data_IF_344254537657
#
_entry.id   IF_344254537657
#
_cell.length_a   1.000
_cell.length_b   1.000
_cell.length_c   1.000
_cell.angle_alpha   90.00
_cell.angle_beta   90.00
_cell.angle_gamma   90.00
#
_symmetry.space_group_name_H-M   'P 1'
#
loop_
_entity.id
_entity.type
_entity.pdbx_description
1 polymer ?
#
# COMPACT_ATOMS: atom_id res chain seq x y z
N UNK A 1 -1.67 -20.70 -13.85
CA UNK A 1 -0.67 -20.16 -14.62
C UNK A 1 -1.15 -19.78 -16.08
N UNK A 2 -0.32 -19.45 -16.35
CA UNK A 2 -0.51 -19.08 -17.75
C UNK A 2 -0.59 -20.40 -19.14
N UNK A 3 -1.37 -20.09 -19.89
CA UNK A 3 -1.77 -21.05 -21.23
C UNK A 3 -0.77 -20.52 -22.14
N UNK A 4 0.40 -21.15 -22.80
CA UNK A 4 1.07 -20.86 -23.61
C UNK A 4 0.75 -21.76 -24.90
N UNK A 5 0.49 -21.15 -26.30
CA UNK A 5 0.46 -21.96 -27.27
C UNK A 5 1.19 -21.20 -28.12
N UNK A 6 1.96 -21.96 -29.16
CA UNK A 6 2.57 -21.65 -30.32
C UNK A 6 3.47 -20.19 -29.96
N UNK A 7 3.82 -20.06 -28.31
CA UNK A 7 5.03 -19.12 -28.20
C UNK A 7 4.22 -17.83 -27.74
N UNK A 8 3.06 -17.71 -27.69
CA UNK A 8 1.99 -16.95 -27.31
C UNK A 8 1.14 -16.95 -25.88
N UNK A 9 0.55 -16.31 -25.10
CA UNK A 9 -0.03 -16.37 -24.21
C UNK A 9 -1.29 -16.62 -24.80
N UNK A 10 -2.30 -17.56 -24.58
CA UNK A 10 -3.41 -18.01 -25.24
C UNK A 10 -4.73 -17.67 -23.77
N UNK A 11 -4.34 -17.58 -22.51
CA UNK A 11 -5.36 -17.52 -21.65
C UNK A 11 -4.74 -17.86 -20.53
N UNK A 12 -5.55 -18.48 -19.16
CA UNK A 12 -5.01 -19.11 -18.26
C UNK A 12 -5.23 -20.30 -17.86
N UNK A 13 -4.71 -20.59 -16.99
CA UNK A 13 -5.34 -22.24 -16.56
C UNK A 13 -5.34 -21.94 -14.77
N UNK A 14 -6.71 -21.99 -14.20
CA UNK A 14 -7.26 -21.94 -12.86
C UNK A 14 -6.77 -22.57 -11.75
N UNK A 15 -6.52 -22.70 -10.71
CA UNK A 15 -6.31 -23.74 -9.84
C UNK A 15 -6.92 -24.93 -9.50
N UNK A 16 -8.35 -25.14 -10.21
CA UNK A 16 -9.50 -25.90 -9.87
C UNK A 16 -8.78 -26.79 -11.57
N UNK A 17 -7.87 -26.15 -12.09
CA UNK A 17 -7.45 -26.93 -13.66
C UNK A 17 -8.14 -26.37 -14.93
N UNK A 18 -9.41 -25.76 -14.73
CA UNK A 18 -10.04 -25.05 -15.55
C UNK A 18 -9.21 -24.11 -16.48
N UNK A 19 -9.51 -23.90 -17.57
CA UNK A 19 -9.10 -23.35 -19.04
C UNK A 19 -9.59 -21.75 -19.24
N UNK A 20 -8.96 -20.95 -18.67
CA UNK A 20 -10.43 -19.47 -19.35
C UNK A 20 -9.07 -19.30 -20.89
N UNK A 21 -9.33 -19.35 -22.11
CA UNK A 21 -8.76 -18.56 -22.91
C UNK A 21 -9.39 -17.23 -23.61
N UNK A 22 -8.49 -16.24 -23.97
CA UNK A 22 -8.21 -15.56 -24.32
C UNK A 22 -7.23 -14.86 -25.63
N UNK A 23 -7.51 -13.72 -26.56
CA UNK A 23 -6.45 -13.12 -27.34
C UNK A 23 -5.60 -12.68 -26.85
N UNK A 24 -5.16 -12.42 -25.66
CA UNK A 24 -4.58 -11.25 -24.80
C UNK A 24 -4.51 -11.49 -23.01
N UNK A 25 -3.66 -11.87 -22.28
CA UNK A 25 -3.65 -12.27 -20.80
C UNK A 25 -2.87 -10.45 -20.22
N UNK A 26 -3.85 -9.79 -19.61
CA UNK A 26 -3.16 -8.61 -18.57
C UNK A 26 -2.83 -8.75 -17.42
N UNK A 27 -1.28 -8.87 -16.80
CA UNK A 27 -1.00 -8.94 -15.86
C UNK A 27 -0.50 -7.89 -14.56
N UNK A 28 -0.64 -7.43 -13.42
CA UNK A 28 -0.52 -6.71 -12.36
C UNK A 28 0.24 -7.64 -11.50
N UNK A 29 0.39 -9.03 -11.41
CA UNK A 29 1.26 -9.62 -10.70
C UNK A 29 2.71 -9.03 -10.47
N UNK A 30 3.42 -9.06 -9.79
CA UNK A 30 4.59 -8.40 -9.74
C UNK A 30 5.28 -9.52 -10.93
N UNK A 31 6.29 -8.88 -11.72
CA UNK A 31 7.02 -9.48 -12.87
C UNK A 31 7.89 -10.70 -11.76
N UNK A 32 8.45 -10.58 -10.99
CA UNK A 32 9.33 -12.04 -10.62
C UNK A 32 8.10 -12.80 -10.18
N UNK A 33 7.15 -12.59 -9.19
CA UNK A 33 6.22 -13.67 -9.26
C UNK A 33 5.46 -14.10 -10.44
N UNK A 34 5.22 -13.58 -11.65
CA UNK A 34 4.74 -13.96 -12.81
C UNK A 34 5.60 -14.92 -13.42
N UNK A 35 6.95 -14.61 -13.61
CA UNK A 35 7.72 -15.73 -14.26
C UNK A 35 8.86 -16.39 -13.71
N UNK A 36 8.25 -16.33 -12.03
CA UNK A 36 8.98 -17.44 -11.41
C UNK A 36 7.87 -18.90 -10.86
N UNK A 37 6.33 -18.51 -10.55
CA UNK A 37 5.67 -19.26 -10.69
C UNK A 37 4.28 -19.41 -11.80
N UNK A 38 4.16 -18.69 -12.86
CA UNK A 38 3.26 -18.44 -13.46
C UNK A 38 3.28 -18.99 -14.95
N UNK A 39 4.12 -18.17 -15.72
CA UNK A 39 4.56 -18.53 -16.82
C UNK A 39 5.43 -20.10 -16.81
N UNK A 40 5.26 -20.89 -18.07
CA UNK A 40 5.66 -22.25 -17.88
C UNK A 40 7.22 -22.20 -17.87
N UNK A 41 7.97 -23.04 -17.49
CA UNK A 41 9.46 -23.04 -17.93
C UNK A 41 10.45 -22.89 -19.05
N UNK A 42 9.33 -23.59 -20.19
CA UNK A 42 10.09 -23.75 -21.20
C UNK A 42 8.96 -22.94 -22.19
N UNK A 43 8.43 -21.40 -21.72
CA UNK A 43 7.51 -20.62 -22.55
C UNK A 43 8.62 -19.49 -22.52
N UNK A 44 9.99 -19.68 -22.28
CA UNK A 44 10.74 -18.15 -21.86
C UNK A 44 12.34 -18.71 -21.80
N UNK A 45 12.92 -18.06 -22.59
CA UNK A 45 14.69 -18.54 -22.10
C UNK A 45 15.49 -18.17 -21.34
N UNK A 46 16.04 -19.15 -20.34
CA UNK A 46 16.75 -18.65 -19.14
C UNK A 46 17.18 -17.63 -18.51
N UNK A 47 18.06 -16.95 -19.47
CA UNK A 47 18.56 -15.59 -19.07
C UNK A 47 17.40 -14.54 -19.37
N UNK A 48 16.34 -14.73 -19.72
CA UNK A 48 14.66 -13.80 -19.48
C UNK A 48 14.24 -13.88 -18.47
N UNK A 49 13.88 -15.32 -18.22
CA UNK A 49 13.25 -15.96 -16.71
C UNK A 49 13.95 -15.50 -15.70
N UNK A 50 15.84 -15.28 -15.84
CA UNK A 50 17.00 -14.93 -14.33
C UNK A 50 16.76 -13.31 -14.58
N UNK A 51 16.66 -12.75 -15.59
CA UNK A 51 16.52 -11.71 -15.27
C UNK A 51 15.42 -11.08 -14.56
N UNK A 52 13.86 -11.86 -14.49
CA UNK A 52 12.95 -11.02 -13.78
C UNK A 52 12.55 -11.86 -12.29
N UNK A 53 13.41 -13.00 -12.35
CA UNK A 53 13.16 -13.62 -11.13
C UNK A 53 14.70 -13.06 -10.00
N UNK A 54 15.54 -12.83 -10.57
CA UNK A 54 16.86 -11.85 -9.93
C UNK A 54 16.09 -10.44 -9.67
N UNK A 55 15.42 -9.97 -9.64
CA UNK A 55 14.60 -8.28 -9.52
C UNK A 55 14.62 -8.78 -7.49
N UNK A 56 15.32 -7.57 -7.45
CA UNK A 56 15.45 -7.31 -5.73
C UNK A 56 14.30 -6.65 -5.59
N UNK A 57 13.39 -7.53 -4.19
CA UNK A 57 12.42 -6.51 -4.06
C UNK A 57 12.02 -6.89 -2.32
N UNK A 58 12.59 -5.65 -1.88
CA UNK A 58 12.60 -5.25 -0.03
C UNK A 58 12.20 -4.22 0.34
N UNK A 59 11.18 -3.35 -0.71
CA UNK A 59 10.77 -2.48 0.24
C UNK A 59 9.00 -3.18 -0.01
N UNK A 60 8.83 -2.17 1.43
CA UNK A 60 7.14 -2.65 1.81
C UNK A 60 7.09 -1.27 1.99
N UNK A 61 5.62 -1.55 2.22
CA UNK A 61 4.25 -0.50 2.24
C UNK A 61 3.02 -1.17 3.76
N UNK A 62 2.86 -0.18 4.39
CA UNK A 62 1.72 -0.75 5.65
C UNK A 62 0.88 0.57 4.88
N UNK A 63 -0.26 -0.30 3.95
CA UNK A 63 -1.49 0.12 3.75
C UNK A 63 -2.31 0.21 5.21
N UNK A 64 -2.81 1.21 4.97
CA UNK A 64 -3.95 1.42 6.43
C UNK A 64 -5.22 2.05 5.77
N UNK A 65 -6.68 1.34 6.03
CA UNK A 65 -7.88 2.26 5.67
C UNK A 65 -8.73 2.99 6.77
N UNK A 66 -8.87 4.31 7.09
CA UNK A 66 -9.60 4.48 8.07
C UNK A 66 -11.32 5.41 7.48
N UNK A 67 -12.19 4.71 8.18
CA UNK A 67 -13.34 5.59 8.33
C UNK A 67 -13.24 7.35 9.25
N UNK A 68 -13.65 7.87 8.96
CA UNK A 68 -13.69 9.13 9.48
C UNK A 68 -15.05 9.91 10.05
N UNK A 69 -14.88 9.85 11.41
CA UNK A 69 -16.71 11.22 11.30
C UNK A 69 -16.55 12.41 10.59
N UNK A 70 -15.73 13.25 10.08
CA UNK A 70 -15.26 14.18 9.48
C UNK A 70 -14.00 14.38 8.95
N UNK A 71 -13.52 15.73 8.17
CA UNK A 71 -12.26 15.88 7.29
C UNK A 71 -11.24 16.12 8.23
N UNK A 72 -10.51 15.45 8.03
CA UNK A 72 -8.85 16.23 9.02
C UNK A 72 -8.73 17.65 8.63
N UNK A 73 -8.62 17.99 9.80
CA UNK A 73 -8.53 19.74 9.97
C UNK A 73 -6.75 20.17 9.93
N UNK A 74 -5.97 19.92 8.83
CA UNK A 74 -4.86 20.11 8.66
C UNK A 74 -4.30 21.47 9.17
N UNK A 75 -3.11 21.30 10.11
CA UNK A 75 -2.87 23.25 10.89
C UNK A 75 -2.65 24.21 9.42
N UNK A 76 -1.46 23.18 8.51
CA UNK A 76 -0.96 24.03 7.40
C UNK A 76 -2.13 24.51 6.43
N UNK A 77 -3.61 24.24 6.19
CA UNK A 77 -4.50 24.81 5.94
C UNK A 77 -6.13 24.18 6.46
N UNK A 78 -6.27 25.20 7.09
CA UNK A 78 -7.09 24.84 8.75
C UNK A 78 -8.63 24.89 7.86
N UNK A 79 -9.18 24.12 8.71
CA UNK A 79 -11.08 23.81 8.19
C UNK A 79 -11.15 22.20 8.14
N UNK A 80 -12.28 21.80 8.63
CA UNK A 80 -12.94 20.64 8.40
C UNK A 80 -14.64 20.66 6.86
N UNK A 81 -14.31 21.20 6.74
CA UNK A 81 -14.99 21.77 5.03
C UNK A 81 -14.20 21.47 3.92
N UNK A 82 -15.03 20.57 2.85
CA UNK A 82 -14.50 20.70 1.88
C UNK A 82 -13.82 21.38 1.46
N UNK A 83 -12.26 20.93 0.84
CA UNK A 83 -11.04 21.81 0.34
C UNK A 83 -10.71 21.20 -0.53
N UNK A 84 -9.98 21.83 -1.75
CA UNK A 84 -9.28 21.07 -2.52
C UNK A 84 -8.09 20.17 -2.06
N UNK A 85 -7.43 20.82 -1.30
CA UNK A 85 -6.34 19.42 -0.49
C UNK A 85 -6.63 18.48 0.11
N UNK A 86 -8.18 18.57 0.46
CA UNK A 86 -8.83 16.93 0.73
C UNK A 86 -8.94 16.01 -0.50
N UNK A 87 -9.43 16.44 -1.49
CA UNK A 87 -9.78 16.18 -2.67
C UNK A 87 -8.24 15.47 -3.53
N UNK A 88 -7.47 15.94 -3.17
CA UNK A 88 -5.62 16.11 -3.37
C UNK A 88 -5.18 14.83 -2.47
N UNK A 89 -3.92 14.28 -3.31
CA UNK A 89 -2.80 14.04 -2.61
C UNK A 89 -2.13 14.64 -1.27
N UNK A 90 -2.30 14.06 -0.30
CA UNK A 90 -1.80 14.49 1.44
C UNK A 90 -0.70 13.80 1.19
N UNK A 91 0.51 14.29 1.60
CA UNK A 91 1.99 13.97 1.48
C UNK A 91 2.29 14.82 2.72
N UNK A 92 3.03 13.96 4.09
CA UNK A 92 3.46 14.19 5.50
C UNK A 92 4.62 13.57 4.89
N UNK A 93 5.46 14.48 5.05
CA UNK A 93 7.17 14.12 4.31
C UNK A 93 7.79 15.35 4.66
N UNK A 94 7.69 16.45 5.67
CA UNK A 94 8.54 17.93 5.70
C UNK A 94 9.37 18.23 5.45
N UNK A 95 10.76 17.24 5.01
CA UNK A 95 12.14 17.73 4.71
C UNK A 95 12.35 16.51 4.55
N UNK A 96 13.52 16.91 3.66
CA UNK A 96 14.64 15.84 3.19
C UNK A 96 15.02 14.90 4.42
N UNK A 97 15.50 15.41 5.32
CA UNK A 97 16.08 15.00 6.78
C UNK A 97 14.92 14.04 7.17
N UNK A 98 13.71 14.23 7.51
CA UNK A 98 12.87 13.43 7.66
C UNK A 98 12.90 11.69 6.68
N UNK A 99 12.92 12.28 5.48
CA UNK A 99 12.91 11.11 4.27
C UNK A 99 13.87 10.40 5.00
N UNK A 100 15.00 10.83 5.10
CA UNK A 100 16.18 9.72 5.02
C UNK A 100 16.32 9.29 6.28
N UNK A 101 15.89 9.99 7.72
CA UNK A 101 16.05 9.44 8.97
C UNK A 101 15.02 7.94 8.91
N UNK A 102 13.36 8.69 8.29
CA UNK A 102 12.69 7.49 8.17
C UNK A 102 13.02 5.76 7.34
N UNK A 103 13.88 6.29 6.16
CA UNK A 103 14.48 5.32 5.70
C UNK A 103 15.48 4.65 6.25
N UNK A 104 16.30 5.23 6.82
CA UNK A 104 17.26 5.13 8.06
C UNK A 104 16.70 3.95 9.24
N UNK A 105 15.60 4.43 10.13
CA UNK A 105 14.67 4.20 11.10
C UNK A 105 14.14 2.28 10.37
N UNK A 106 13.97 2.26 9.38
CA UNK A 106 12.98 1.36 8.50
C UNK A 106 13.65 0.21 8.42
N UNK A 107 15.10 0.28 7.96
CA UNK A 107 16.20 -0.73 7.96
C UNK A 107 16.82 -1.11 9.16
N UNK A 108 16.81 -0.69 10.59
CA UNK A 108 17.09 -0.72 11.54
C UNK A 108 16.10 -1.62 12.55
N UNK A 109 15.06 -0.70 12.65
CA UNK A 109 14.08 -1.32 13.04
C UNK A 109 12.65 -1.75 12.71
N UNK A 110 12.70 -1.88 11.19
CA UNK A 110 11.60 -2.66 10.99
C UNK A 110 10.39 -1.42 10.03
N UNK A 111 10.60 -0.47 10.73
CA UNK A 111 9.77 0.53 10.06
C UNK A 111 10.60 2.14 10.70
N UNK A 112 9.79 3.60 10.07
CA UNK A 112 10.01 4.55 10.99
C UNK A 112 9.55 4.65 11.67
N UNK A 113 9.87 5.28 12.85
CA UNK A 113 9.32 5.79 14.15
C UNK A 113 8.82 7.15 13.80
N UNK A 114 9.02 7.79 12.33
CA UNK A 114 8.56 8.90 11.69
C UNK A 114 7.55 8.97 10.65
N UNK A 115 7.05 8.05 10.11
CA UNK A 115 6.82 7.33 9.14
C UNK A 115 6.61 8.27 8.12
N UNK A 116 7.09 8.15 6.77
CA UNK A 116 6.53 8.60 5.41
C UNK A 116 4.74 8.62 4.99
N UNK A 117 3.98 9.47 5.19
CA UNK A 117 2.52 9.43 4.62
C UNK A 117 2.01 9.75 3.58
N UNK A 118 1.66 8.70 2.77
CA UNK A 118 0.57 9.50 1.34
C UNK A 118 -0.73 8.71 1.83
N UNK A 119 -2.00 10.42 1.78
CA UNK A 119 -2.74 10.18 2.01
C UNK A 119 -4.09 10.51 1.09
N UNK A 120 -5.09 9.67 0.89
CA UNK A 120 -6.26 10.00 -0.18
C UNK A 120 -7.69 10.07 0.93
N UNK A 121 -8.25 10.81 0.22
CA UNK A 121 -9.48 11.23 0.79
C UNK A 121 -10.75 10.44 -0.52
N UNK A 122 -10.79 9.33 -0.77
CA UNK A 122 -11.54 9.30 -2.00
C UNK A 122 -12.95 9.74 -2.06
N UNK A 123 -13.63 9.83 -1.20
CA UNK A 123 -15.16 10.01 -0.30
C UNK A 123 -15.52 11.47 -0.66
N UNK A 124 -14.30 12.06 -1.16
CA UNK A 124 -14.01 13.85 -1.63
C UNK A 124 -14.72 13.79 -2.85
N UNK A 125 -14.04 12.68 -3.33
CA UNK A 125 -14.67 12.53 -5.14
C UNK A 125 -16.03 11.94 -5.22
N UNK A 126 -15.93 10.66 -4.70
CA UNK A 126 -16.97 9.83 -5.04
C UNK A 126 -18.01 9.86 -3.41
N UNK A 127 -18.95 10.08 -3.43
CA UNK A 127 -20.18 10.25 -1.97
C UNK A 127 -20.57 8.57 -1.90
N UNK A 128 -20.16 7.95 -2.87
CA UNK A 128 -20.78 6.42 -2.65
C UNK A 128 -20.34 5.82 -1.69
N UNK A 129 -19.00 5.98 -1.22
CA UNK A 129 -18.06 5.76 -0.50
C UNK A 129 -18.23 5.81 0.90
N UNK A 130 -18.78 6.57 1.11
CA UNK A 130 -19.21 6.60 2.64
C UNK A 130 -20.56 7.23 3.16
N UNK A 131 -21.21 7.20 4.42
CA UNK A 131 -22.62 7.92 4.83
C UNK A 131 -22.49 9.31 4.13
N UNK A 132 -23.10 9.98 4.40
CA UNK A 132 -23.56 11.41 4.04
C UNK A 132 -22.61 12.20 5.68
N UNK A 133 -21.89 12.70 5.42
CA UNK A 133 -20.71 13.62 6.66
C UNK A 133 -19.59 12.88 6.89
N UNK A 134 -19.37 11.67 6.47
CA UNK A 134 -18.54 10.69 7.18
C UNK A 134 -17.76 10.64 5.91
N UNK A 135 -16.69 9.75 6.46
CA UNK A 135 -15.35 9.68 5.46
C UNK A 135 -14.54 8.73 5.25
N UNK A 136 -13.86 8.04 3.92
CA UNK A 136 -12.92 7.08 3.81
C UNK A 136 -11.58 7.59 4.09
N UNK A 137 -10.67 7.65 4.40
CA UNK A 137 -9.17 7.65 4.11
C UNK A 137 -8.15 6.18 4.22
N UNK A 138 -7.91 6.37 2.37
CA UNK A 138 -6.56 5.38 2.75
C UNK A 138 -4.67 5.85 2.41
N UNK A 139 -4.17 4.99 3.68
CA UNK A 139 -2.76 5.77 4.01
C UNK A 139 -2.06 4.90 3.63
N UNK A 140 -1.08 5.49 2.79
CA UNK A 140 -0.38 4.53 1.72
C UNK A 140 1.40 4.94 2.83
N UNK A 141 1.58 4.08 3.73
CA UNK A 141 2.74 4.27 4.53
C UNK A 141 3.84 3.90 4.01
N UNK A 142 4.92 4.37 3.61
CA UNK A 142 6.23 4.00 3.04
C UNK A 142 7.22 3.83 4.09
N UNK A 143 8.43 2.89 3.94
CA UNK A 143 9.50 2.91 4.56
C UNK A 143 9.07 1.91 5.58
N UNK A 144 8.57 0.75 5.40
CA UNK A 144 7.97 -0.38 5.80
C UNK A 144 8.75 -1.51 5.62
N UNK A 145 9.42 -2.63 6.13
CA UNK A 145 10.37 -3.64 6.12
C UNK A 145 9.16 -4.87 6.49
N UNK A 146 9.38 -5.27 4.92
CA UNK A 146 8.40 -6.65 4.77
C UNK A 146 8.63 -8.02 5.55
N UNK A 147 9.77 -7.59 6.22
CA UNK A 147 10.37 -8.92 7.31
C UNK A 147 10.85 -7.92 8.55
N UNK A 148 10.17 -7.68 9.69
CA UNK A 148 10.53 -7.32 10.78
C UNK A 148 12.08 -7.69 11.49
N UNK A 149 12.60 -7.36 12.15
CA UNK A 149 14.13 -7.32 12.55
C UNK A 149 13.24 -8.51 14.35
N UNK A 150 14.28 -8.97 14.48
CA UNK A 150 14.45 -9.68 16.51
C UNK A 150 12.99 -10.69 16.09
N UNK A 151 12.85 -11.44 15.21
CA UNK A 151 11.89 -12.49 14.91
C UNK A 151 10.80 -12.03 15.37
N UNK A 152 9.70 -10.77 15.09
CA UNK A 152 8.78 -9.63 14.79
C UNK A 152 7.93 -10.20 13.82
N UNK A 153 6.77 -9.97 13.14
CA UNK A 153 6.35 -10.24 12.56
C UNK A 153 5.09 -9.69 12.29
N UNK A 154 4.50 -9.07 10.77
CA UNK A 154 3.30 -8.72 10.67
C UNK A 154 2.21 -9.28 10.40
N UNK A 155 2.27 -10.97 10.39
CA UNK A 155 1.19 -11.40 11.37
C UNK A 155 0.59 -11.59 12.66
N UNK A 156 1.47 -11.10 13.29
CA UNK A 156 1.47 -10.70 15.05
C UNK A 156 0.17 -9.41 14.66
N UNK A 157 -1.01 -9.13 15.25
CA UNK A 157 -1.56 -8.25 15.31
C UNK A 157 -1.47 -7.09 16.43
N UNK A 158 -0.32 -7.26 17.22
CA UNK A 158 0.35 -6.29 17.73
C UNK A 158 1.42 -5.78 16.89
N UNK A 159 1.86 -6.10 16.25
CA UNK A 159 2.89 -5.45 15.70
C UNK A 159 2.21 -4.15 14.89
N UNK A 160 1.05 -4.64 14.39
CA UNK A 160 -0.15 -4.01 13.04
C UNK A 160 -0.52 -2.96 13.45
N UNK A 161 -1.28 -3.23 15.13
CA UNK A 161 -1.94 -2.47 15.39
C UNK A 161 -0.79 -1.34 16.21
N UNK A 162 0.27 -1.36 17.28
CA UNK A 162 1.47 -0.57 17.48
C UNK A 162 1.61 0.39 15.95
N UNK A 163 1.90 -0.12 15.06
CA UNK A 163 2.02 0.61 14.00
C UNK A 163 1.32 1.74 13.08
N UNK A 164 -0.29 0.92 12.99
CA UNK A 164 -1.45 1.39 12.60
C UNK A 164 -1.62 2.70 14.19
N UNK A 165 -1.09 2.49 15.35
CA UNK A 165 -1.34 3.83 16.13
C UNK A 165 -0.16 4.97 16.40
N UNK A 166 0.81 4.02 15.57
CA UNK A 166 1.58 5.31 15.21
C UNK A 166 1.19 6.41 14.12
N UNK A 167 0.97 5.51 13.06
CA UNK A 167 0.29 6.41 12.22
C UNK A 167 -0.61 7.47 12.41
N UNK A 168 -1.60 7.03 12.98
CA UNK A 168 -2.41 7.58 13.23
C UNK A 168 -2.23 9.10 14.30
N UNK A 169 -0.61 8.65 14.96
CA UNK A 169 -0.58 9.83 16.06
C UNK A 169 0.40 11.13 14.99
N UNK A 170 1.17 10.00 13.50
CA UNK A 170 2.05 10.92 13.12
C UNK A 170 0.62 12.12 12.33
N UNK A 171 -0.47 11.19 11.43
CA UNK A 171 -1.40 12.23 11.22
C UNK A 171 -1.77 13.14 12.14
N UNK A 172 -2.27 12.88 13.61
CA UNK A 172 -2.48 13.97 14.31
C UNK A 172 -1.85 14.99 14.44
N UNK A 173 -0.28 14.77 14.74
CA UNK A 173 0.37 15.71 14.83
C UNK A 173 0.20 16.98 13.40
N UNK A 174 -0.29 16.85 12.74
CA UNK A 174 -1.01 17.63 11.11
C UNK A 174 -2.32 18.13 11.16
N UNK A 175 -2.90 17.22 11.86
CA UNK A 175 -4.51 17.52 11.79
C UNK A 175 -4.96 16.93 13.00
N UNK A 176 -4.88 17.97 14.14
CA UNK A 176 -5.29 17.73 15.39
C UNK A 176 -6.85 16.58 16.06
N UNK A 177 -7.52 16.61 14.72
CA UNK A 177 -8.31 16.32 15.20
C UNK A 177 -8.73 14.95 14.24
N UNK A 178 -7.45 14.59 14.13
CA UNK A 178 -7.67 13.31 12.70
C UNK A 178 -8.09 11.91 14.12
N UNK A 179 -7.33 12.02 15.01
CA UNK A 179 -7.33 10.84 16.34
C UNK A 179 -8.62 10.58 16.30
N UNK A 180 -9.61 11.73 16.94
CA UNK A 180 -11.21 11.79 17.23
C UNK A 180 -11.88 11.51 16.30
N UNK A 181 -11.46 11.69 14.73
CA UNK A 181 -12.77 11.70 13.99
C UNK A 181 -12.17 10.11 12.89
N UNK A 182 -11.62 9.21 13.59
CA UNK A 182 -11.02 7.71 13.37
C UNK A 182 -12.46 7.18 13.90
N UNK A 183 -13.28 6.96 12.99
CA UNK A 183 -14.35 5.66 14.03
C UNK A 183 -14.45 4.25 13.40
N UNK A 184 -13.30 3.71 13.08
CA UNK A 184 -13.10 2.82 12.19
C UNK A 184 -11.70 2.04 11.43
N UNK A 185 -11.57 1.45 11.43
CA UNK A 185 -9.59 1.18 10.72
C UNK A 185 -9.37 -0.13 10.66
N UNK A 186 -8.50 -0.64 8.71
CA UNK A 186 -8.28 -1.61 8.77
C UNK A 186 -6.76 -1.61 8.48
N UNK A 187 -6.20 -2.54 9.07
CA UNK A 187 -4.63 -2.96 8.33
C UNK A 187 -4.25 -3.77 7.96
#
# INVERSE_FOLDING_TARGET
RLLIESGRAAGVVLANGETIRARAVASNVPPKLLFRDLVPTDAVQPEIRSRFTGIKSGSGVFRMNVALSELPDFTSKPGTQPQDHHASGIMIAPTLAYMEDAYTDARTHGWARNPVIEMLIPSTLDETLAPKGQHVASLFVQYVAPQLPEGRHWKNPVEREAFGDLVIDTVTKHAPNFKSAVIGRQL
#
